data_IF_848302381412
#
_entry.id   IF_848302381412
#
_cell.length_a   1.000
_cell.length_b   1.000
_cell.length_c   1.000
_cell.angle_alpha   90.00
_cell.angle_beta   90.00
_cell.angle_gamma   90.00
#
_symmetry.space_group_name_H-M   'P 1'
#
loop_
_entity.id
_entity.type
_entity.pdbx_description
1 polymer ?
#
# COMPACT_ATOMS: atom_id res chain seq x y z
N UNK A 1 -2.98 -4.44 -13.36
CA UNK A 1 -1.88 -4.82 -12.40
C UNK A 1 -1.74 -3.69 -10.88
N UNK A 2 -1.93 -3.45 -10.03
CA UNK A 2 -1.56 -2.98 -8.95
C UNK A 2 -0.32 -2.17 -8.81
N UNK A 3 0.52 -2.56 -9.48
CA UNK A 3 2.06 -1.78 -9.62
C UNK A 3 1.74 -0.58 -10.76
N UNK A 4 1.03 -0.48 -11.85
CA UNK A 4 0.34 0.37 -12.25
C UNK A 4 -0.10 1.73 -11.63
N UNK A 5 -1.09 1.52 -10.77
CA UNK A 5 -1.58 2.40 -9.49
C UNK A 5 -0.37 3.29 -9.02
N UNK A 6 0.63 2.29 -8.50
CA UNK A 6 1.64 2.66 -7.50
C UNK A 6 2.47 3.90 -8.63
N UNK A 7 2.54 2.93 -9.87
CA UNK A 7 4.13 4.42 -10.89
C UNK A 7 3.12 5.34 -11.28
N UNK A 8 1.88 5.35 -11.07
CA UNK A 8 0.91 6.43 -11.53
C UNK A 8 0.39 7.23 -10.18
N UNK A 9 0.84 7.04 -9.54
CA UNK A 9 0.61 7.87 -8.07
C UNK A 9 -0.76 8.18 -7.84
N UNK A 10 -1.91 6.60 -8.28
CA UNK A 10 -3.46 6.49 -8.15
C UNK A 10 -3.20 5.53 -6.71
N UNK A 11 -2.52 5.65 -6.38
CA UNK A 11 -3.15 5.09 -4.76
C UNK A 11 -3.56 5.72 -3.40
N UNK A 12 -4.41 5.40 -2.14
CA UNK A 12 -4.98 6.55 -1.63
C UNK A 12 -4.28 7.16 -0.69
N UNK A 13 -3.33 6.26 -0.05
CA UNK A 13 -2.50 6.90 0.67
C UNK A 13 -1.24 6.15 0.83
N UNK A 14 -0.49 6.48 1.80
CA UNK A 14 1.22 5.67 2.47
C UNK A 14 0.81 5.82 3.79
N UNK A 15 0.72 4.43 4.53
CA UNK A 15 0.26 4.31 5.58
C UNK A 15 2.28 4.01 6.50
N UNK A 16 2.40 4.46 7.57
CA UNK A 16 3.65 3.91 8.40
C UNK A 16 3.10 2.22 9.18
N UNK A 17 4.12 1.66 9.60
CA UNK A 17 4.06 0.91 9.89
C UNK A 17 4.51 0.94 11.57
N UNK A 18 3.24 0.96 12.16
CA UNK A 18 4.37 1.11 13.66
C UNK A 18 4.98 0.32 14.15
N UNK A 19 4.46 -0.74 13.96
CA UNK A 19 5.50 -2.44 14.06
C UNK A 19 6.26 -2.89 13.72
N UNK A 20 6.76 -1.91 11.97
CA UNK A 20 8.13 -2.22 11.25
C UNK A 20 8.48 -0.86 10.70
N UNK A 21 9.38 -0.28 11.80
CA UNK A 21 9.41 1.22 11.06
C UNK A 21 10.46 1.46 10.13
N UNK A 22 10.76 0.24 9.81
CA UNK A 22 11.68 0.55 8.12
C UNK A 22 10.37 0.07 6.81
N UNK A 23 9.43 0.02 7.21
CA UNK A 23 7.78 -0.53 6.19
C UNK A 23 6.98 0.65 6.17
N UNK A 24 6.49 0.26 5.29
CA UNK A 24 5.38 1.65 4.53
C UNK A 24 4.03 0.73 4.21
N UNK A 25 3.17 1.61 3.75
CA UNK A 25 2.12 0.34 3.36
C UNK A 25 1.80 1.56 2.52
N UNK A 26 1.47 0.96 0.93
CA UNK A 26 0.34 1.62 -0.38
C UNK A 26 -1.07 1.70 0.34
N UNK A 27 -1.96 2.10 0.59
CA UNK A 27 -3.27 1.73 0.13
C UNK A 27 -3.71 2.16 -1.07
N UNK A 28 -4.27 0.98 -1.81
CA UNK A 28 -4.59 1.12 -2.88
C UNK A 28 -6.40 0.53 -3.06
N UNK A 29 -6.98 1.28 -4.09
CA UNK A 29 -8.06 0.40 -4.37
C UNK A 29 -8.39 -0.27 -5.39
N UNK A 30 -8.89 -1.73 -5.48
CA UNK A 30 -9.30 -2.28 -6.87
C UNK A 30 -10.34 -3.04 -6.51
N UNK A 31 -11.12 -2.97 -7.89
CA UNK A 31 -12.57 -3.85 -8.19
C UNK A 31 -13.03 -2.95 -7.01
N UNK A 32 -13.19 -2.47 -6.36
CA UNK A 32 -14.02 -1.82 -5.60
C UNK A 32 -13.97 -1.98 -4.12
N UNK A 33 -12.80 -2.78 -3.33
CA UNK A 33 -12.12 -3.23 -2.03
C UNK A 33 -10.88 -2.26 -2.02
N UNK A 34 -10.21 -2.32 -0.90
CA UNK A 34 -9.01 -1.71 -0.52
C UNK A 34 -7.81 -2.60 -0.45
N UNK A 35 -7.02 -2.44 -0.88
CA UNK A 35 -5.84 -3.16 -0.40
C UNK A 35 -4.61 -2.69 0.14
N UNK A 36 -3.89 -2.91 0.85
CA UNK A 36 -2.42 -2.85 1.79
C UNK A 36 -1.56 -3.37 0.87
N UNK A 37 -0.83 -2.66 0.78
CA UNK A 37 0.93 -3.19 -0.17
C UNK A 37 1.96 -2.57 0.41
N UNK A 38 2.33 -3.36 1.56
CA UNK A 38 3.61 -3.04 2.20
C UNK A 38 4.55 -2.98 1.15
N UNK A 39 5.63 -2.22 1.20
CA UNK A 39 6.75 -2.18 0.89
C UNK A 39 8.02 -0.95 2.18
N UNK A 40 9.63 -1.29 1.46
CA UNK A 40 10.79 -1.07 1.73
C UNK A 40 11.55 -0.39 1.18
N UNK A 41 11.68 0.36 1.42
CA UNK A 41 12.99 1.22 0.36
C UNK A 41 14.71 0.75 1.02
N UNK A 42 15.20 0.16 -0.34
CA UNK A 42 16.28 -0.43 -0.39
C UNK A 42 17.64 0.81 0.06
N UNK A 43 18.76 0.09 -0.21
CA UNK A 43 19.85 1.66 -0.03
C UNK A 43 20.23 1.87 -1.06
N UNK A 44 19.54 1.71 -2.22
CA UNK A 44 19.43 2.69 -3.64
C UNK A 44 18.13 2.98 -3.68
N UNK A 45 17.49 3.46 -2.93
CA UNK A 45 15.97 4.23 -2.99
C UNK A 45 15.22 3.18 -3.93
N UNK A 46 14.88 2.39 -3.97
CA UNK A 46 14.17 1.33 -4.56
C UNK A 46 13.13 1.05 -4.25
N UNK A 47 11.81 0.67 -4.55
CA UNK A 47 10.51 0.48 -3.78
C UNK A 47 10.74 -1.13 -3.81
N UNK A 48 10.75 -1.87 -2.68
CA UNK A 48 10.37 -3.31 -2.93
C UNK A 48 9.31 -3.49 -2.20
N UNK A 49 8.48 -3.77 -2.76
CA UNK A 49 6.95 -4.58 -2.95
C UNK A 49 6.98 -5.48 -1.91
N UNK A 50 6.16 -5.98 -1.20
CA UNK A 50 6.00 -7.18 -0.74
C UNK A 50 4.43 -7.32 -0.93
N UNK A 51 3.95 -8.78 -0.22
CA UNK A 51 2.60 -9.11 -0.34
C UNK A 51 1.54 -8.40 -0.18
N UNK A 52 0.90 -8.23 -1.50
CA UNK A 52 -0.60 -7.28 -1.07
C UNK A 52 -1.35 -8.26 -0.44
N UNK A 53 -2.66 -7.72 0.55
CA UNK A 53 -3.24 -8.44 0.95
C UNK A 53 -4.93 -7.12 1.42
N UNK A 54 -6.22 -7.50 0.96
CA UNK A 54 -7.18 -6.92 1.34
C UNK A 54 -7.17 -6.97 2.79
N UNK A 55 -7.58 -5.10 2.64
CA UNK A 55 -7.44 -5.06 4.50
C UNK A 55 -8.80 -4.27 4.68
N UNK A 56 -9.92 -5.17 5.16
CA UNK A 56 -11.36 -4.63 5.94
C UNK A 56 -11.21 -3.52 6.87
N UNK A 57 -10.07 -2.86 7.60
CA UNK A 57 -10.03 -2.11 8.19
C UNK A 57 -9.60 -0.71 7.60
N UNK A 58 -8.84 -0.87 6.66
CA UNK A 58 -8.27 -0.06 5.25
C UNK A 58 -10.25 0.45 4.83
N UNK A 59 -10.54 -0.40 4.50
CA UNK A 59 -11.85 -0.47 3.65
C UNK A 59 -13.07 -0.05 4.38
N UNK A 60 -13.25 -0.05 5.64
CA UNK A 60 -13.85 0.93 6.59
C UNK A 60 -13.43 2.59 6.29
N UNK A 61 -12.29 2.78 6.63
CA UNK A 61 -11.47 3.90 6.93
C UNK A 61 -12.12 4.74 5.41
N UNK A 62 -11.69 3.98 4.14
CA UNK A 62 -11.88 4.83 2.75
C UNK A 62 -12.79 5.23 2.09
N UNK A 63 -13.46 4.03 2.35
CA UNK A 63 -15.32 3.39 1.57
C UNK A 63 -16.37 4.02 2.40
N UNK A 64 -16.33 3.18 3.89
CA UNK A 64 -17.18 3.19 5.24
C UNK A 64 -17.85 1.81 5.19
#
# INVERSE_FOLDING_TARGET
>A
MYTQIILRKEYLDILENKARPDQQIFVIKLNNYIYAVPFVMDVQKNIILKTVFPSRKLYKKYIG
#
